data_IF_150984784753
#
_entry.id   IF_150984784753
#
_cell.length_a   1.000
_cell.length_b   1.000
_cell.length_c   1.000
_cell.angle_alpha   90.00
_cell.angle_beta   90.00
_cell.angle_gamma   90.00
#
_symmetry.space_group_name_H-M   'P 1'
#
loop_
_entity.id
_entity.type
_entity.pdbx_description
1 polymer ?
2 non-polymer ?
3 water ?
#
# COMPACT_ATOMS: atom_id res chain seq x y z
N UNK A 11 -3.84 -22.67 9.94
CA UNK A 11 -3.19 -21.59 10.67
C UNK A 11 -2.54 -22.12 11.95
N UNK A 12 -1.29 -21.72 12.20
CA UNK A 12 -0.59 -22.14 13.40
C UNK A 12 -1.21 -21.49 14.64
N UNK A 13 -1.60 -22.31 15.61
CA UNK A 13 -2.09 -21.81 16.88
C UNK A 13 -0.90 -21.70 17.84
N UNK A 14 -0.65 -20.48 18.33
CA UNK A 14 0.51 -20.19 19.16
C UNK A 14 0.05 -20.10 20.61
N UNK A 15 0.81 -20.71 21.50
CA UNK A 15 0.42 -20.63 22.89
C UNK A 15 0.76 -19.25 23.45
N UNK A 16 -0.13 -18.65 24.25
CA UNK A 16 0.14 -17.31 24.79
C UNK A 16 1.47 -17.21 25.54
N UNK A 17 1.93 -18.27 26.20
CA UNK A 17 3.25 -18.24 26.83
C UNK A 17 4.35 -17.95 25.83
N UNK A 18 4.14 -18.30 24.57
CA UNK A 18 5.18 -18.09 23.57
C UNK A 18 5.35 -16.65 23.15
N UNK A 19 4.49 -15.71 23.57
CA UNK A 19 4.45 -14.36 23.02
C UNK A 19 4.78 -13.36 24.12
N UNK A 20 5.71 -12.45 23.84
CA UNK A 20 6.04 -11.37 24.77
C UNK A 20 5.81 -10.05 24.05
N UNK A 21 4.79 -9.31 24.49
CA UNK A 21 4.57 -7.97 23.96
C UNK A 21 5.51 -7.00 24.65
N UNK A 22 6.14 -6.12 23.87
CA UNK A 22 7.18 -5.26 24.40
C UNK A 22 6.87 -3.77 24.26
N UNK A 23 6.43 -3.33 23.08
CA UNK A 23 6.21 -1.92 22.83
C UNK A 23 4.96 -1.76 21.96
N UNK A 24 4.14 -0.77 22.28
CA UNK A 24 2.99 -0.45 21.45
C UNK A 24 3.46 0.28 20.20
N UNK A 25 3.07 -0.22 19.04
CA UNK A 25 3.37 0.43 17.77
C UNK A 25 2.11 0.88 17.03
N UNK A 26 0.95 0.74 17.64
CA UNK A 26 -0.32 1.12 17.07
C UNK A 26 -1.43 0.81 18.05
N UNK A 27 -2.49 1.59 18.09
CA UNK A 27 -3.51 1.37 19.11
C UNK A 27 -4.86 1.88 18.62
N UNK A 28 -5.87 1.00 18.69
CA UNK A 28 -7.23 1.37 18.37
C UNK A 28 -8.14 1.19 19.57
N UNK A 29 -9.45 1.33 19.35
CA UNK A 29 -10.39 1.23 20.46
C UNK A 29 -10.50 -0.20 20.97
N UNK A 30 -10.37 -1.19 20.10
CA UNK A 30 -10.65 -2.59 20.46
C UNK A 30 -9.40 -3.46 20.51
N UNK A 31 -8.23 -2.86 20.52
CA UNK A 31 -6.99 -3.61 20.59
C UNK A 31 -5.82 -2.72 20.22
N UNK A 32 -4.64 -3.31 20.27
CA UNK A 32 -3.42 -2.60 19.92
C UNK A 32 -2.56 -3.49 19.02
N UNK A 33 -1.58 -2.86 18.39
CA UNK A 33 -0.51 -3.57 17.69
C UNK A 33 0.76 -3.36 18.48
N UNK A 34 1.50 -4.44 18.70
CA UNK A 34 2.72 -4.43 19.49
C UNK A 34 3.89 -4.96 18.68
N UNK A 35 5.07 -4.45 18.97
CA UNK A 35 6.30 -5.17 18.65
C UNK A 35 6.58 -6.12 19.80
N UNK A 36 7.01 -7.33 19.47
CA UNK A 36 7.26 -8.31 20.50
C UNK A 36 8.20 -9.39 20.02
N UNK A 37 8.29 -10.45 20.81
CA UNK A 37 9.13 -11.59 20.49
C UNK A 37 8.28 -12.84 20.54
N UNK A 38 8.64 -13.79 19.68
CA UNK A 38 7.93 -15.06 19.58
C UNK A 38 8.91 -16.18 19.85
N UNK A 39 8.51 -17.12 20.70
CA UNK A 39 9.30 -18.32 20.86
C UNK A 39 8.65 -19.51 20.16
N UNK A 45 16.22 -19.43 19.01
CA UNK A 45 16.15 -18.11 19.61
C UNK A 45 14.83 -17.43 19.27
N UNK A 46 14.41 -16.50 20.12
CA UNK A 46 13.20 -15.74 19.85
C UNK A 46 13.37 -14.91 18.59
N UNK A 47 12.27 -14.70 17.88
CA UNK A 47 12.27 -13.86 16.68
C UNK A 47 11.37 -12.65 16.93
N UNK A 48 11.71 -11.48 16.40
CA UNK A 48 10.82 -10.33 16.53
C UNK A 48 9.55 -10.54 15.70
N UNK A 49 8.43 -10.10 16.25
CA UNK A 49 7.14 -10.22 15.57
C UNK A 49 6.33 -8.97 15.83
N UNK A 50 5.30 -8.78 15.02
CA UNK A 50 4.25 -7.84 15.32
C UNK A 50 3.04 -8.61 15.83
N UNK A 51 2.32 -8.04 16.77
CA UNK A 51 1.26 -8.71 17.47
C UNK A 51 0.07 -7.78 17.52
N UNK A 52 -1.06 -8.20 16.95
CA UNK A 52 -2.29 -7.41 17.01
C UNK A 52 -3.29 -8.13 17.89
N UNK A 53 -3.92 -7.40 18.81
CA UNK A 53 -4.83 -7.98 19.79
C UNK A 53 -6.27 -7.54 19.54
N UNK A 54 -7.19 -8.34 20.09
CA UNK A 54 -8.62 -8.03 20.11
C UNK A 54 -9.10 -8.21 21.54
N UNK A 55 -9.52 -7.11 22.17
CA UNK A 55 -9.87 -7.12 23.59
C UNK A 55 -11.20 -7.83 23.84
N UNK A 56 -11.31 -8.41 25.03
CA UNK A 56 -12.54 -9.11 25.43
C UNK A 56 -13.73 -8.15 25.40
N UNK A 57 -14.90 -8.71 25.13
CA UNK A 57 -16.07 -7.92 24.85
C UNK A 57 -16.32 -7.71 23.37
N UNK A 58 -15.45 -8.22 22.51
CA UNK A 58 -15.63 -8.05 21.08
C UNK A 58 -16.91 -8.72 20.62
N UNK A 59 -17.49 -8.19 19.56
CA UNK A 59 -18.71 -8.72 18.97
C UNK A 59 -18.39 -9.87 18.03
N UNK A 60 -19.43 -10.58 17.61
CA UNK A 60 -19.26 -11.63 16.60
C UNK A 60 -18.66 -11.06 15.32
N UNK A 61 -19.17 -9.91 14.86
CA UNK A 61 -18.64 -9.28 13.66
C UNK A 61 -17.18 -8.89 13.82
N UNK A 62 -16.81 -8.35 14.99
CA UNK A 62 -15.41 -8.02 15.23
C UNK A 62 -14.53 -9.27 15.19
N UNK A 63 -15.00 -10.37 15.77
CA UNK A 63 -14.24 -11.62 15.74
C UNK A 63 -14.08 -12.13 14.33
N UNK A 64 -15.17 -12.13 13.56
CA UNK A 64 -15.10 -12.61 12.17
C UNK A 64 -14.16 -11.73 11.35
N UNK A 65 -14.26 -10.40 11.52
CA UNK A 65 -13.37 -9.51 10.77
C UNK A 65 -11.91 -9.70 11.19
N UNK A 66 -11.66 -9.81 12.49
CA UNK A 66 -10.30 -9.92 13.01
C UNK A 66 -9.63 -11.20 12.54
N UNK A 67 -10.26 -12.34 12.81
CA UNK A 67 -9.69 -13.62 12.36
C UNK A 67 -9.75 -13.75 10.86
N UNK A 68 -10.67 -13.04 10.20
CA UNK A 68 -10.75 -13.07 8.75
C UNK A 68 -9.51 -12.49 8.09
N UNK A 69 -8.90 -11.47 8.70
CA UNK A 69 -7.64 -10.96 8.16
C UNK A 69 -6.56 -12.03 8.22
N UNK A 70 -6.48 -12.75 9.34
CA UNK A 70 -5.49 -13.82 9.45
C UNK A 70 -5.81 -14.96 8.49
N UNK A 71 -7.09 -15.30 8.34
CA UNK A 71 -7.47 -16.32 7.38
C UNK A 71 -7.01 -15.99 5.97
N UNK A 72 -7.18 -14.74 5.55
CA UNK A 72 -6.76 -14.32 4.22
C UNK A 72 -5.25 -14.38 4.10
N UNK A 73 -4.54 -13.79 5.06
CA UNK A 73 -3.08 -13.76 5.01
C UNK A 73 -2.48 -15.15 5.02
N UNK A 74 -3.11 -16.10 5.71
CA UNK A 74 -2.61 -17.45 5.75
C UNK A 74 -2.68 -18.17 4.42
N UNK A 75 -3.46 -17.64 3.48
CA UNK A 75 -3.56 -18.23 2.16
C UNK A 75 -2.47 -17.77 1.21
N UNK A 76 -1.64 -16.82 1.63
CA UNK A 76 -0.64 -16.23 0.75
C UNK A 76 0.77 -16.62 1.19
N UNK A 77 1.66 -16.75 0.21
CA UNK A 77 3.08 -17.05 0.45
C UNK A 77 3.88 -16.31 -0.63
N UNK A 78 4.29 -15.09 -0.34
CA UNK A 78 4.99 -14.29 -1.33
C UNK A 78 5.89 -13.30 -0.61
N UNK A 79 7.07 -13.06 -1.18
CA UNK A 79 8.08 -12.19 -0.60
C UNK A 79 7.55 -10.79 -0.31
N UNK A 80 6.61 -10.28 -1.12
CA UNK A 80 6.11 -8.92 -0.98
C UNK A 80 4.73 -8.87 -0.35
N UNK A 81 4.35 -9.88 0.42
CA UNK A 81 3.09 -9.93 1.17
C UNK A 81 3.44 -10.27 2.60
N UNK A 82 2.91 -9.50 3.56
CA UNK A 82 3.19 -9.74 4.97
C UNK A 82 2.92 -11.19 5.33
N UNK A 83 3.89 -11.81 6.00
CA UNK A 83 3.78 -13.21 6.38
C UNK A 83 3.15 -13.38 7.76
N UNK A 84 2.18 -14.28 7.86
CA UNK A 84 1.53 -14.65 9.10
C UNK A 84 2.33 -15.73 9.82
N UNK A 85 2.66 -15.48 11.10
CA UNK A 85 3.29 -16.48 11.95
C UNK A 85 2.26 -17.39 12.62
N UNK A 86 1.15 -16.83 13.05
CA UNK A 86 0.12 -17.64 13.68
C UNK A 86 -0.90 -16.78 14.40
N UNK A 87 -1.79 -17.44 15.11
CA UNK A 87 -2.85 -16.76 15.83
C UNK A 87 -2.97 -17.36 17.22
N UNK A 88 -3.48 -16.55 18.13
CA UNK A 88 -3.99 -17.05 19.41
C UNK A 88 -5.49 -16.83 19.37
N UNK A 89 -6.25 -17.92 19.26
CA UNK A 89 -7.70 -17.85 19.26
C UNK A 89 -8.34 -18.60 20.42
N UNK A 90 -7.63 -19.54 21.03
CA UNK A 90 -8.21 -20.27 22.16
C UNK A 90 -8.29 -19.39 23.41
N UNK A 91 -7.25 -18.59 23.65
CA UNK A 91 -7.16 -17.76 24.84
C UNK A 91 -7.53 -16.31 24.53
N UNK A 92 -7.75 -15.54 25.59
CA UNK A 92 -8.06 -14.13 25.49
C UNK A 92 -6.94 -13.30 26.10
N UNK A 93 -6.57 -12.17 25.48
CA UNK A 93 -7.14 -11.63 24.24
C UNK A 93 -6.68 -12.45 23.04
N UNK A 94 -7.47 -12.46 21.98
CA UNK A 94 -7.02 -13.10 20.76
C UNK A 94 -5.92 -12.26 20.13
N UNK A 95 -5.05 -12.93 19.38
CA UNK A 95 -3.93 -12.23 18.75
C UNK A 95 -3.65 -12.78 17.36
N UNK A 96 -3.16 -11.90 16.50
CA UNK A 96 -2.58 -12.24 15.21
C UNK A 96 -1.12 -11.85 15.25
N UNK A 97 -0.25 -12.77 14.87
CA UNK A 97 1.20 -12.59 14.96
C UNK A 97 1.78 -12.69 13.56
N UNK A 98 2.55 -11.67 13.16
CA UNK A 98 3.16 -11.62 11.84
C UNK A 98 4.64 -11.31 11.97
N UNK A 99 5.34 -11.43 10.83
CA UNK A 99 6.70 -10.90 10.80
C UNK A 99 6.70 -9.43 11.18
N UNK A 100 7.83 -8.97 11.72
CA UNK A 100 7.97 -7.59 12.15
C UNK A 100 8.73 -6.80 11.09
N UNK A 101 8.14 -5.71 10.62
CA UNK A 101 8.74 -4.87 9.60
C UNK A 101 9.36 -3.67 10.30
N UNK A 102 10.70 -3.64 10.31
CA UNK A 102 11.42 -2.75 11.22
C UNK A 102 11.24 -1.28 10.89
N UNK A 103 10.97 -0.93 9.64
CA UNK A 103 10.88 0.45 9.23
C UNK A 103 9.45 0.96 9.12
N UNK A 104 8.46 0.16 9.51
CA UNK A 104 7.11 0.69 9.60
C UNK A 104 6.46 0.95 8.26
N UNK A 105 5.47 1.84 8.28
CA UNK A 105 4.65 2.13 7.12
C UNK A 105 5.43 2.98 6.12
N UNK A 106 5.24 2.68 4.83
CA UNK A 106 6.05 3.29 3.78
C UNK A 106 5.82 4.79 3.68
N UNK A 107 4.59 5.27 3.86
CA UNK A 107 4.34 6.72 3.73
C UNK A 107 5.13 7.52 4.78
N UNK A 108 5.02 7.11 6.03
CA UNK A 108 5.75 7.81 7.08
C UNK A 108 7.26 7.63 6.93
N UNK A 109 7.69 6.45 6.51
CA UNK A 109 9.09 6.17 6.29
C UNK A 109 9.68 7.15 5.28
N UNK A 110 9.04 7.30 4.14
CA UNK A 110 9.61 8.19 3.13
C UNK A 110 9.61 9.65 3.59
N UNK A 111 8.56 10.07 4.32
CA UNK A 111 8.49 11.45 4.79
C UNK A 111 9.59 11.74 5.81
N UNK A 112 10.04 10.73 6.54
CA UNK A 112 11.08 10.87 7.54
C UNK A 112 12.47 10.66 6.95
N UNK A 113 12.57 10.28 5.69
CA UNK A 113 13.84 9.98 5.02
C UNK A 113 13.92 10.73 3.70
N UNK A 114 13.38 11.96 3.69
CA UNK A 114 13.23 12.72 2.46
C UNK A 114 14.57 12.87 1.75
N UNK A 115 14.62 12.46 0.50
CA UNK A 115 15.82 12.61 -0.33
C UNK A 115 16.96 11.65 -0.04
N UNK A 116 16.75 10.62 0.77
CA UNK A 116 17.87 9.79 1.21
C UNK A 116 18.15 8.60 0.32
N UNK A 117 17.33 8.34 -0.69
CA UNK A 117 17.47 7.13 -1.49
C UNK A 117 17.78 7.49 -2.94
N UNK A 118 18.37 6.53 -3.64
CA UNK A 118 18.57 6.73 -5.07
C UNK A 118 17.28 6.46 -5.82
N UNK A 119 17.22 6.96 -7.05
CA UNK A 119 16.09 6.65 -7.93
C UNK A 119 15.96 5.14 -8.11
N UNK A 120 17.09 4.44 -8.25
CA UNK A 120 17.04 2.99 -8.42
C UNK A 120 16.45 2.31 -7.19
N UNK A 121 16.78 2.77 -5.98
CA UNK A 121 16.16 2.24 -4.77
C UNK A 121 14.66 2.48 -4.76
N UNK A 122 14.21 3.69 -5.11
CA UNK A 122 12.77 3.99 -5.13
C UNK A 122 12.04 3.10 -6.12
N UNK A 123 12.60 2.93 -7.31
CA UNK A 123 11.97 2.08 -8.32
C UNK A 123 11.94 0.64 -7.87
N UNK A 124 12.99 0.19 -7.16
CA UNK A 124 12.99 -1.17 -6.63
C UNK A 124 11.87 -1.38 -5.62
N UNK A 125 11.56 -0.36 -4.83
CA UNK A 125 10.45 -0.48 -3.90
C UNK A 125 9.13 -0.61 -4.64
N UNK A 126 8.97 0.09 -5.77
CA UNK A 126 7.77 -0.03 -6.59
C UNK A 126 7.67 -1.40 -7.24
N UNK A 127 8.81 -1.95 -7.68
CA UNK A 127 8.80 -3.29 -8.26
C UNK A 127 8.31 -4.32 -7.24
N UNK A 128 8.78 -4.21 -6.00
CA UNK A 128 8.35 -5.15 -4.97
C UNK A 128 6.86 -5.05 -4.71
N UNK A 129 6.35 -3.81 -4.58
CA UNK A 129 4.92 -3.61 -4.38
C UNK A 129 4.14 -4.18 -5.55
N UNK A 130 4.60 -3.93 -6.76
CA UNK A 130 3.91 -4.44 -7.95
C UNK A 130 3.90 -5.96 -8.00
N UNK A 131 5.01 -6.61 -7.59
CA UNK A 131 5.04 -8.07 -7.55
C UNK A 131 4.05 -8.62 -6.54
N UNK A 132 3.98 -8.01 -5.38
CA UNK A 132 2.98 -8.43 -4.41
C UNK A 132 1.58 -8.27 -4.94
N UNK A 133 1.32 -7.15 -5.62
CA UNK A 133 -0.02 -6.91 -6.18
C UNK A 133 -0.32 -7.85 -7.33
N UNK A 134 0.67 -8.17 -8.15
CA UNK A 134 0.45 -9.16 -9.21
C UNK A 134 0.02 -10.49 -8.61
N UNK A 135 0.70 -10.91 -7.53
CA UNK A 135 0.33 -12.14 -6.84
C UNK A 135 -1.09 -12.07 -6.30
N UNK A 136 -1.44 -10.98 -5.61
CA UNK A 136 -2.79 -10.85 -5.08
C UNK A 136 -3.84 -10.91 -6.19
N UNK A 137 -3.63 -10.14 -7.27
CA UNK A 137 -4.59 -10.14 -8.36
C UNK A 137 -4.74 -11.53 -8.95
N UNK A 138 -3.63 -12.25 -9.13
CA UNK A 138 -3.69 -13.59 -9.70
C UNK A 138 -4.37 -14.57 -8.76
N UNK A 139 -4.26 -14.33 -7.46
CA UNK A 139 -4.96 -15.11 -6.44
C UNK A 139 -6.41 -14.69 -6.28
N UNK A 140 -6.90 -13.78 -7.14
CA UNK A 140 -8.28 -13.29 -7.11
C UNK A 140 -8.60 -12.52 -5.82
N UNK A 141 -7.63 -11.74 -5.34
CA UNK A 141 -7.80 -10.90 -4.17
C UNK A 141 -7.71 -9.44 -4.59
N UNK A 142 -8.80 -8.71 -4.40
CA UNK A 142 -8.85 -7.27 -4.69
C UNK A 142 -8.58 -6.54 -3.39
N UNK A 143 -7.59 -5.65 -3.39
CA UNK A 143 -7.14 -5.07 -2.13
C UNK A 143 -8.09 -3.98 -1.63
N UNK A 144 -8.46 -3.05 -2.51
CA UNK A 144 -9.39 -1.94 -2.30
C UNK A 144 -8.81 -0.77 -1.52
N UNK A 145 -7.64 -0.91 -0.91
CA UNK A 145 -7.08 0.17 -0.10
C UNK A 145 -5.57 0.23 -0.29
N UNK A 146 -5.10 0.09 -1.52
CA UNK A 146 -3.68 0.14 -1.80
C UNK A 146 -3.23 1.59 -1.73
N UNK A 147 -2.25 1.86 -0.89
CA UNK A 147 -1.75 3.21 -0.58
C UNK A 147 -0.45 2.98 0.17
N UNK A 148 0.44 3.98 0.15
CA UNK A 148 1.71 3.79 0.84
C UNK A 148 1.52 3.53 2.34
N UNK A 149 0.44 4.07 2.94
CA UNK A 149 0.21 3.83 4.35
C UNK A 149 -0.08 2.37 4.66
N UNK A 150 -0.46 1.58 3.66
CA UNK A 150 -0.73 0.16 3.83
C UNK A 150 0.39 -0.75 3.30
N UNK A 151 1.57 -0.17 3.02
CA UNK A 151 2.77 -0.92 2.69
C UNK A 151 3.67 -0.85 3.91
N UNK A 152 4.34 -1.95 4.23
CA UNK A 152 5.31 -1.98 5.32
C UNK A 152 6.70 -2.23 4.74
N UNK A 153 7.73 -1.76 5.46
CA UNK A 153 9.12 -1.77 4.97
C UNK A 153 10.01 -2.45 5.99
N UNK A 154 10.85 -3.40 5.54
CA UNK A 154 11.78 -4.04 6.45
C UNK A 154 13.20 -3.46 6.32
N UNK A 155 14.13 -4.04 7.09
CA UNK A 155 15.51 -3.55 7.14
C UNK A 155 16.32 -3.91 5.91
N UNK A 156 15.75 -4.64 4.96
CA UNK A 156 16.35 -4.82 3.64
C UNK A 156 15.73 -3.91 2.60
N UNK A 157 14.90 -2.95 3.02
CA UNK A 157 14.16 -2.04 2.15
C UNK A 157 13.08 -2.76 1.36
N UNK A 158 12.74 -3.98 1.73
CA UNK A 158 11.69 -4.72 1.02
C UNK A 158 10.35 -4.18 1.47
N UNK A 159 9.50 -3.88 0.49
CA UNK A 159 8.16 -3.38 0.69
C UNK A 159 7.16 -4.52 0.58
N UNK A 160 6.28 -4.63 1.55
CA UNK A 160 5.29 -5.69 1.55
C UNK A 160 3.88 -5.12 1.73
N UNK A 161 2.96 -5.67 0.94
CA UNK A 161 1.56 -5.26 1.04
C UNK A 161 0.97 -5.80 2.33
N UNK A 162 0.22 -4.94 3.03
CA UNK A 162 -0.47 -5.28 4.26
C UNK A 162 -1.95 -4.90 4.15
N UNK A 163 -2.67 -5.02 5.27
CA UNK A 163 -4.05 -4.57 5.44
C UNK A 163 -5.04 -5.39 4.63
N UNK A 164 -5.39 -6.58 5.14
CA UNK A 164 -6.23 -7.53 4.45
C UNK A 164 -7.56 -7.72 5.17
N UNK A 165 -8.57 -8.11 4.43
CA UNK A 165 -9.86 -8.40 5.03
C UNK A 165 -10.98 -8.01 4.08
N UNK A 166 -12.20 -8.13 4.60
CA UNK A 166 -13.37 -7.76 3.81
C UNK A 166 -13.75 -6.35 4.25
N UNK A 167 -14.92 -6.19 4.88
CA UNK A 167 -15.42 -4.87 5.21
C UNK A 167 -14.46 -4.09 6.11
N UNK A 168 -13.62 -4.79 6.88
CA UNK A 168 -12.80 -4.11 7.89
C UNK A 168 -11.77 -3.17 7.28
N UNK A 169 -11.35 -3.44 6.04
CA UNK A 169 -10.24 -2.68 5.46
C UNK A 169 -10.62 -1.21 5.31
N UNK A 170 -11.70 -0.94 4.57
CA UNK A 170 -12.13 0.45 4.38
C UNK A 170 -12.79 1.02 5.63
N UNK A 171 -13.43 0.17 6.44
CA UNK A 171 -14.04 0.67 7.67
C UNK A 171 -12.99 1.20 8.64
N UNK A 172 -11.86 0.52 8.73
CA UNK A 172 -10.84 0.87 9.73
C UNK A 172 -9.90 1.99 9.27
N UNK A 173 -9.89 2.33 7.98
CA UNK A 173 -8.92 3.31 7.47
C UNK A 173 -9.48 4.71 7.64
N UNK A 174 -8.84 5.59 8.43
CA UNK A 174 -9.37 6.95 8.60
C UNK A 174 -9.37 7.77 7.31
N UNK A 175 -8.50 7.44 6.36
CA UNK A 175 -8.50 8.14 5.07
C UNK A 175 -9.74 7.84 4.25
N UNK A 176 -10.48 6.78 4.58
CA UNK A 176 -11.70 6.43 3.86
C UNK A 176 -12.87 7.19 4.45
N UNK A 177 -13.56 7.97 3.61
CA UNK A 177 -14.64 8.84 4.04
C UNK A 177 -15.93 8.44 3.33
N UNK A 178 -17.06 8.85 3.92
CA UNK A 178 -18.38 8.48 3.40
C UNK A 178 -18.78 9.30 2.18
N UNK A 182 -19.81 6.75 -3.02
CA UNK A 182 -20.02 5.34 -2.74
C UNK A 182 -20.33 5.19 -1.29
N UNK A 183 -19.63 4.30 -0.65
CA UNK A 183 -19.78 4.14 0.76
C UNK A 183 -18.63 4.91 1.33
N UNK A 184 -17.80 4.18 2.03
CA UNK A 184 -16.64 4.72 2.73
C UNK A 184 -15.41 4.33 1.92
N UNK A 185 -14.77 5.30 1.29
CA UNK A 185 -13.65 5.01 0.38
C UNK A 185 -12.60 6.09 0.52
N UNK A 186 -11.31 5.72 0.27
CA UNK A 186 -10.22 6.70 0.30
C UNK A 186 -10.08 7.39 -1.05
N UNK A 187 -10.75 8.54 -1.17
CA UNK A 187 -11.05 9.10 -2.48
C UNK A 187 -9.80 9.29 -3.32
N UNK A 188 -8.75 9.87 -2.74
CA UNK A 188 -7.56 10.25 -3.51
C UNK A 188 -6.81 9.07 -4.10
N UNK A 189 -7.03 7.86 -3.57
CA UNK A 189 -6.38 6.66 -4.03
C UNK A 189 -7.27 5.78 -4.90
N UNK A 190 -8.54 6.13 -5.08
CA UNK A 190 -9.55 5.21 -5.60
C UNK A 190 -9.90 5.53 -7.05
N UNK A 191 -10.03 4.48 -7.84
CA UNK A 191 -10.34 4.66 -9.25
C UNK A 191 -11.76 5.22 -9.42
N UNK A 192 -12.00 5.92 -10.53
CA UNK A 192 -13.33 6.54 -10.73
C UNK A 192 -14.49 5.56 -10.68
N UNK A 193 -14.36 4.36 -11.25
CA UNK A 193 -15.50 3.44 -11.25
C UNK A 193 -15.79 2.91 -9.85
N UNK A 194 -14.77 2.83 -9.00
CA UNK A 194 -15.00 2.39 -7.63
C UNK A 194 -15.70 3.48 -6.83
N UNK A 195 -15.33 4.74 -7.06
CA UNK A 195 -16.04 5.85 -6.43
C UNK A 195 -17.47 5.94 -6.94
N UNK A 196 -17.63 5.92 -8.26
CA UNK A 196 -18.94 6.18 -8.85
C UNK A 196 -19.93 5.06 -8.53
N UNK A 197 -19.57 3.81 -8.84
CA UNK A 197 -20.54 2.73 -8.78
C UNK A 197 -20.08 1.51 -8.00
N UNK A 198 -19.06 1.66 -7.16
CA UNK A 198 -18.65 0.62 -6.23
C UNK A 198 -18.01 -0.57 -6.92
N UNK A 199 -17.44 -0.36 -8.09
CA UNK A 199 -16.76 -1.41 -8.85
C UNK A 199 -15.31 -1.45 -8.41
N UNK A 200 -14.97 -2.43 -7.58
CA UNK A 200 -13.59 -2.65 -7.12
C UNK A 200 -13.07 -3.91 -7.78
N UNK A 201 -11.98 -3.78 -8.53
CA UNK A 201 -11.36 -4.91 -9.21
C UNK A 201 -9.86 -4.73 -9.14
N UNK A 202 -9.13 -5.71 -9.67
CA UNK A 202 -7.68 -5.54 -9.77
C UNK A 202 -7.31 -4.34 -10.63
N UNK A 203 -8.18 -3.92 -11.56
CA UNK A 203 -7.88 -2.72 -12.35
C UNK A 203 -8.07 -1.43 -11.56
N UNK A 204 -8.99 -1.41 -10.59
CA UNK A 204 -9.03 -0.27 -9.69
C UNK A 204 -7.81 -0.28 -8.76
N UNK A 205 -7.33 -1.46 -8.38
CA UNK A 205 -6.07 -1.52 -7.64
C UNK A 205 -4.90 -0.99 -8.47
N UNK A 206 -4.94 -1.16 -9.80
CA UNK A 206 -3.88 -0.60 -10.64
C UNK A 206 -3.88 0.92 -10.57
N UNK A 207 -5.07 1.55 -10.60
CA UNK A 207 -5.16 2.99 -10.42
C UNK A 207 -4.49 3.39 -9.11
N UNK A 208 -4.84 2.70 -8.04
CA UNK A 208 -4.25 2.99 -6.74
C UNK A 208 -2.75 2.82 -6.77
N UNK A 209 -2.26 1.79 -7.48
CA UNK A 209 -0.82 1.61 -7.60
C UNK A 209 -0.16 2.79 -8.27
N UNK A 210 -0.80 3.37 -9.29
CA UNK A 210 -0.27 4.59 -9.87
C UNK A 210 -0.12 5.70 -8.85
N UNK A 211 -1.11 5.84 -7.96
CA UNK A 211 -0.99 6.83 -6.89
C UNK A 211 0.18 6.48 -5.97
N UNK A 212 0.34 5.19 -5.62
CA UNK A 212 1.48 4.76 -4.81
C UNK A 212 2.79 5.12 -5.50
N UNK A 213 2.88 4.91 -6.80
CA UNK A 213 4.09 5.31 -7.52
C UNK A 213 4.39 6.78 -7.28
N UNK A 214 3.37 7.63 -7.38
CA UNK A 214 3.55 9.06 -7.15
C UNK A 214 3.95 9.34 -5.70
N UNK A 215 3.32 8.66 -4.74
CA UNK A 215 3.74 8.81 -3.34
C UNK A 215 5.21 8.47 -3.14
N UNK A 216 5.67 7.38 -3.74
CA UNK A 216 7.06 6.97 -3.55
C UNK A 216 8.00 7.99 -4.18
N UNK A 217 7.71 8.40 -5.41
CA UNK A 217 8.65 9.26 -6.11
C UNK A 217 8.70 10.67 -5.53
N UNK A 218 7.69 11.08 -4.76
CA UNK A 218 7.65 12.36 -4.07
C UNK A 218 8.05 12.26 -2.61
N UNK A 219 8.50 11.10 -2.14
CA UNK A 219 8.81 10.90 -0.73
C UNK A 219 7.61 11.19 0.17
N UNK A 220 6.45 10.70 -0.24
CA UNK A 220 5.30 10.76 0.64
C UNK A 220 4.50 12.03 0.61
N UNK A 221 4.52 12.76 -0.50
CA UNK A 221 3.63 13.90 -0.65
C UNK A 221 2.17 13.43 -0.61
N UNK A 222 1.29 14.30 -0.11
CA UNK A 222 -0.12 13.95 -0.07
C UNK A 222 -0.70 14.15 -1.45
N UNK A 223 -1.31 13.12 -2.06
CA UNK A 223 -1.82 13.28 -3.42
C UNK A 223 -2.84 14.40 -3.49
N UNK A 224 -2.71 15.23 -4.54
CA UNK A 224 -3.58 16.36 -4.81
C UNK A 224 -3.42 17.50 -3.81
N UNK A 225 -2.45 17.39 -2.89
CA UNK A 225 -2.18 18.40 -1.88
C UNK A 225 -3.41 18.80 -1.07
N UNK A 226 -3.80 20.07 -1.13
CA UNK A 226 -4.91 20.52 -0.29
C UNK A 226 -6.27 20.47 -0.98
N UNK A 227 -6.38 19.95 -2.22
CA UNK A 227 -7.69 19.85 -2.85
C UNK A 227 -8.61 19.03 -1.98
N UNK A 228 -9.88 19.42 -1.92
CA UNK A 228 -10.86 18.66 -1.16
C UNK A 228 -11.20 17.38 -1.92
N UNK A 229 -11.87 16.44 -1.24
CA UNK A 229 -12.28 15.21 -1.92
C UNK A 229 -13.16 15.50 -3.14
N UNK A 230 -14.16 16.39 -2.99
CA UNK A 230 -15.01 16.70 -4.13
C UNK A 230 -14.22 17.34 -5.25
N UNK A 231 -13.26 18.20 -4.92
CA UNK A 231 -12.42 18.82 -5.92
C UNK A 231 -11.53 17.80 -6.63
N UNK A 232 -11.06 16.77 -5.92
CA UNK A 232 -10.26 15.72 -6.57
C UNK A 232 -11.10 14.98 -7.60
N UNK A 233 -12.31 14.57 -7.21
CA UNK A 233 -13.17 13.87 -8.15
C UNK A 233 -13.50 14.73 -9.36
N UNK A 234 -13.78 16.02 -9.14
CA UNK A 234 -14.07 16.91 -10.26
C UNK A 234 -12.87 17.04 -11.20
N UNK A 235 -11.68 17.19 -10.63
CA UNK A 235 -10.49 17.31 -11.47
C UNK A 235 -10.27 16.04 -12.29
N UNK A 236 -10.40 14.87 -11.67
CA UNK A 236 -10.17 13.62 -12.37
C UNK A 236 -11.19 13.45 -13.49
N UNK A 237 -12.46 13.77 -13.21
CA UNK A 237 -13.50 13.63 -14.23
C UNK A 237 -13.27 14.59 -15.39
N UNK A 238 -12.67 15.75 -15.13
CA UNK A 238 -12.33 16.73 -16.16
C UNK A 238 -11.02 16.41 -16.88
N UNK A 239 -10.35 15.32 -16.52
CA UNK A 239 -9.15 14.89 -17.22
C UNK A 239 -7.83 15.27 -16.57
N UNK A 240 -7.84 16.01 -15.47
CA UNK A 240 -6.60 16.39 -14.83
C UNK A 240 -5.99 15.19 -14.10
N UNK A 241 -4.67 15.18 -14.03
CA UNK A 241 -3.94 14.11 -13.37
C UNK A 241 -2.80 14.73 -12.57
N UNK A 242 -2.30 13.98 -11.60
CA UNK A 242 -1.18 14.47 -10.81
C UNK A 242 0.00 14.83 -11.71
N UNK A 243 0.68 15.93 -11.46
CA UNK A 243 1.84 16.30 -12.28
C UNK A 243 3.05 15.46 -11.92
N UNK A 244 4.07 15.54 -12.77
CA UNK A 244 5.23 14.71 -12.50
C UNK A 244 5.92 15.15 -11.22
N UNK A 245 6.40 14.20 -10.43
CA UNK A 245 7.27 14.52 -9.30
C UNK A 245 8.57 15.13 -9.81
N UNK A 246 9.26 15.85 -8.92
CA UNK A 246 10.63 16.27 -9.20
C UNK A 246 11.52 15.03 -9.32
N UNK A 247 12.48 15.10 -10.23
CA UNK A 247 13.52 14.08 -10.36
C UNK A 247 12.95 12.71 -10.74
N UNK A 248 11.86 12.71 -11.51
CA UNK A 248 11.16 11.47 -11.81
C UNK A 248 11.55 10.96 -13.19
N UNK A 249 12.00 9.72 -13.30
CA UNK A 249 12.28 9.18 -14.63
C UNK A 249 11.05 9.26 -15.53
N UNK A 250 11.29 9.63 -16.78
CA UNK A 250 10.20 9.73 -17.74
C UNK A 250 9.41 8.43 -17.86
N UNK A 251 10.12 7.29 -17.87
CA UNK A 251 9.44 6.00 -17.99
C UNK A 251 8.49 5.77 -16.82
N UNK A 252 8.90 6.19 -15.62
CA UNK A 252 8.08 6.00 -14.43
C UNK A 252 6.84 6.90 -14.47
N UNK A 253 6.99 8.15 -14.89
CA UNK A 253 5.82 9.01 -15.00
C UNK A 253 4.86 8.49 -16.09
N UNK A 254 5.40 8.02 -17.21
CA UNK A 254 4.54 7.47 -18.25
C UNK A 254 3.74 6.28 -17.72
N UNK A 255 4.39 5.44 -16.92
CA UNK A 255 3.69 4.28 -16.38
C UNK A 255 2.58 4.69 -15.41
N UNK A 256 2.87 5.63 -14.50
CA UNK A 256 1.80 6.03 -13.59
C UNK A 256 0.61 6.65 -14.35
N UNK A 257 0.89 7.41 -15.41
CA UNK A 257 -0.18 7.99 -16.21
C UNK A 257 -1.03 6.91 -16.89
N UNK A 258 -0.41 5.79 -17.28
CA UNK A 258 -1.19 4.71 -17.87
C UNK A 258 -2.07 4.02 -16.83
N UNK A 259 -1.63 4.00 -15.57
CA UNK A 259 -2.47 3.46 -14.51
C UNK A 259 -3.71 4.31 -14.27
N UNK A 260 -3.69 5.59 -14.65
CA UNK A 260 -4.79 6.51 -14.38
C UNK A 260 -5.68 6.74 -15.60
N UNK A 261 -5.76 5.76 -16.49
CA UNK A 261 -6.71 5.85 -17.59
C UNK A 261 -8.14 5.76 -17.05
N UNK A 262 -9.01 6.63 -17.56
CA UNK A 262 -10.41 6.59 -17.12
C UNK A 262 -11.04 5.24 -17.45
N UNK A 263 -10.78 4.73 -18.65
CA UNK A 263 -11.35 3.47 -19.09
C UNK A 263 -10.54 2.34 -18.46
N UNK A 264 -11.20 1.59 -17.59
CA UNK A 264 -10.54 0.53 -16.82
C UNK A 264 -9.81 -0.46 -17.72
N UNK A 265 -10.40 -0.78 -18.88
CA UNK A 265 -9.81 -1.79 -19.74
C UNK A 265 -8.51 -1.34 -20.38
N UNK A 266 -8.23 -0.05 -20.42
CA UNK A 266 -7.01 0.46 -21.00
C UNK A 266 -5.83 0.46 -20.04
N UNK A 267 -6.06 0.25 -18.75
CA UNK A 267 -4.97 0.26 -17.79
C UNK A 267 -4.10 -0.99 -17.95
N UNK A 268 -2.80 -0.89 -17.67
CA UNK A 268 -1.96 -2.10 -17.65
C UNK A 268 -2.44 -3.05 -16.57
N UNK A 269 -2.19 -4.35 -16.79
CA UNK A 269 -2.36 -5.30 -15.70
C UNK A 269 -1.10 -5.30 -14.84
N UNK A 270 -1.21 -5.86 -13.64
CA UNK A 270 -0.02 -5.91 -12.80
C UNK A 270 1.13 -6.68 -13.47
N UNK A 271 0.82 -7.72 -14.26
CA UNK A 271 1.89 -8.42 -14.96
C UNK A 271 2.67 -7.47 -15.87
N UNK A 272 1.98 -6.54 -16.52
CA UNK A 272 2.66 -5.58 -17.39
C UNK A 272 3.52 -4.64 -16.58
N UNK A 273 2.99 -4.17 -15.46
CA UNK A 273 3.73 -3.27 -14.58
C UNK A 273 5.01 -3.91 -14.07
N UNK A 274 4.92 -5.15 -13.56
CA UNK A 274 6.10 -5.85 -13.09
C UNK A 274 7.13 -5.99 -14.20
N UNK A 275 6.68 -6.35 -15.39
CA UNK A 275 7.61 -6.56 -16.50
C UNK A 275 8.36 -5.28 -16.82
N UNK A 276 7.64 -4.16 -16.91
CA UNK A 276 8.27 -2.90 -17.26
C UNK A 276 9.26 -2.48 -16.18
N UNK A 277 8.84 -2.56 -14.92
CA UNK A 277 9.72 -2.14 -13.85
C UNK A 277 10.97 -3.01 -13.80
N UNK A 278 10.80 -4.32 -14.02
CA UNK A 278 11.95 -5.23 -14.08
C UNK A 278 12.93 -4.78 -15.16
N UNK A 279 12.42 -4.48 -16.35
CA UNK A 279 13.29 -4.11 -17.45
C UNK A 279 14.03 -2.81 -17.17
N UNK A 280 13.33 -1.83 -16.58
CA UNK A 280 13.99 -0.57 -16.24
C UNK A 280 15.10 -0.78 -15.21
N UNK A 281 14.86 -1.63 -14.21
CA UNK A 281 15.88 -1.87 -13.19
C UNK A 281 17.07 -2.59 -13.78
N UNK A 282 16.82 -3.49 -14.70
CA UNK A 282 17.91 -4.26 -15.31
C UNK A 282 18.77 -3.46 -16.26
N UNK A 283 18.23 -2.40 -16.80
CA UNK A 283 18.97 -1.45 -17.62
C UNK A 283 18.86 -0.08 -16.98
N UNK A 284 19.55 0.12 -15.85
CA UNK A 284 19.27 1.29 -15.00
C UNK A 284 19.55 2.63 -15.65
N UNK A 285 20.34 2.67 -16.73
CA UNK A 285 20.53 3.95 -17.44
C UNK A 285 19.20 4.47 -17.98
N UNK A 286 18.24 3.57 -18.22
CA UNK A 286 16.93 3.99 -18.69
C UNK A 286 16.26 4.97 -17.74
N UNK A 287 16.59 4.90 -16.46
CA UNK A 287 15.98 5.76 -15.45
C UNK A 287 16.62 7.14 -15.38
N UNK A 288 17.71 7.39 -16.10
CA UNK A 288 18.38 8.68 -16.04
C UNK A 288 17.67 9.75 -16.86
N UNK A 289 16.81 9.37 -17.80
CA UNK A 289 16.02 10.31 -18.58
C UNK A 289 14.81 10.75 -17.76
N UNK A 290 14.75 12.03 -17.41
CA UNK A 290 13.76 12.52 -16.47
C UNK A 290 12.62 13.23 -17.20
N UNK A 291 11.41 13.06 -16.69
CA UNK A 291 10.30 13.87 -17.18
C UNK A 291 10.49 15.31 -16.72
N UNK A 292 10.07 16.24 -17.58
CA UNK A 292 10.16 17.67 -17.24
C UNK A 292 9.28 17.96 -16.03
N UNK A 293 9.82 18.71 -15.08
CA UNK A 293 9.09 19.13 -13.89
C UNK A 293 8.58 20.55 -14.09
N UNK A 294 7.31 20.80 -13.82
CA UNK A 294 6.68 22.12 -13.96
C UNK A 294 6.87 22.92 -12.68
N UNK A 295 7.74 23.90 -12.72
CA UNK A 295 8.02 24.62 -11.48
C UNK A 295 6.82 25.44 -11.04
N UNK A 296 6.61 25.49 -9.73
CA UNK A 296 5.58 26.33 -9.15
C UNK A 296 6.12 27.65 -8.63
N UNK A 297 7.45 27.84 -8.69
CA UNK A 297 8.10 29.05 -8.23
C UNK A 297 9.11 29.50 -9.28
N UNK A 298 9.22 30.81 -9.45
CA UNK A 298 10.19 31.42 -10.36
C UNK A 298 11.21 32.19 -9.54
N UNK A 299 12.49 31.87 -9.70
CA UNK A 299 13.58 32.57 -9.04
C UNK A 299 14.48 33.15 -10.12
N UNK A 300 14.50 34.48 -10.23
CA UNK A 300 15.28 35.18 -11.23
C UNK A 300 16.38 35.97 -10.55
N UNK A 301 17.59 35.92 -11.11
CA UNK A 301 18.72 36.65 -10.57
C UNK A 301 19.54 37.20 -11.74
N UNK A 302 19.96 38.47 -11.65
CA UNK A 302 20.76 39.11 -12.71
C UNK A 302 22.15 38.53 -12.81
X LIG B 1 1.11 3.26 13.58
X LIG B 1 -0.13 4.07 13.28
X LIG B 1 0.27 5.52 13.04
X LIG B 1 -0.57 6.06 12.01
X LIG B 1 1.77 5.64 12.66
X LIG B 1 2.15 4.54 11.67
X LIG B 1 1.94 3.16 12.30
X LIG B 1 3.20 2.45 12.58
X LIG B 1 3.39 1.24 12.03
X LIG B 1 2.56 0.71 11.30
X LIG B 1 4.56 0.56 12.34
X LIG B 1 4.66 -0.75 11.90
X LIG B 1 5.60 1.13 13.07
X LIG B 1 6.73 0.37 13.33
X LIG B 1 6.82 -0.95 12.88
X LIG B 1 5.78 -1.52 12.17
X LIG B 1 5.94 -2.80 11.75
X LIG B 1 4.96 -3.70 11.55
X LIG B 1 3.27 -3.57 11.76
X LIG B 1 5.23 -4.95 11.14
X LIG B 1 4.14 -5.75 11.01
X LIG B 1 2.94 -5.14 11.30
X LIG B 1 1.67 -5.61 11.29
X LIG B 1 0.75 -4.81 11.46
X LIG B 1 1.44 -6.94 11.11
X LIG B 1 0.15 -7.39 11.13
X LIG B 1 -0.63 -7.35 9.96
X LIG B 1 -0.02 -6.72 8.47
X LIG B 1 -1.94 -7.83 10.00
X LIG B 1 -2.48 -8.34 11.18
X LIG B 1 -1.71 -8.38 12.34
X LIG B 1 -0.40 -7.90 12.32
X LIG B 1 0.35 -7.95 13.49
#
# INVERSE_FOLDING_TARGET
>A
GDPNQAVLKFTTEIHPSCVTRQKVIGAGEFGEVYKGMLKTSSGKKEVPVAIKTLKAGYTEKQRVDFLGEAGIMGQFSHHNIIRLEGVISKYKPMMIITEYMENGALDKFLREKDGEFSVLQLVGMLRGIAAGMKYLANMNYVHRDLAARNILVNSNLVCKVSDFGLSRVLEDDPEATYTTSGGKIPIRWTAPEAISYRKFTSASDVWSFGIVMWEVMTYGERPYWELSNHEVMKAINDGFRLPTPMDCPSAIYQLMMQCWQQERARRPKFADIVSILDKLIRAPDSLKTLADFDPRVSIRLPSTSG
>B hetero
1 90W CAS CAT CAU OAV CAW CAX CAR NAQ CAP OAY CAO CAZ CAN CAM CAL CAK NAJ CAI SBA NAH CAG CAF CAE OBB NAD CAC CAB CLA CBG CBF CBE CBC CBD
#
